data_IF_805466331672
#
_entry.id   IF_805466331672
#
_cell.length_a   1.000
_cell.length_b   1.000
_cell.length_c   1.000
_cell.angle_alpha   90.00
_cell.angle_beta   90.00
_cell.angle_gamma   90.00
#
_symmetry.space_group_name_H-M   'P 1'
#
loop_
_entity.id
_entity.type
_entity.pdbx_description
1 polymer ?
#
# COMPACT_ATOMS: atom_id res chain seq x y z
N UNK A 1 49.23 7.15 9.99
CA UNK A 1 49.14 6.27 8.51
C UNK A 1 47.79 6.37 8.10
N UNK A 2 47.27 7.06 6.76
CA UNK A 2 46.21 7.97 6.23
C UNK A 2 45.57 5.96 5.73
N UNK A 3 44.94 6.14 6.20
CA UNK A 3 43.51 4.89 6.23
C UNK A 3 42.76 5.07 5.18
N UNK A 4 43.51 4.44 3.60
CA UNK A 4 42.91 4.75 1.94
C UNK A 4 41.84 3.93 2.65
N UNK A 5 40.61 4.61 2.45
CA UNK A 5 39.37 3.52 2.64
C UNK A 5 38.97 3.00 1.41
N UNK A 6 39.05 1.96 1.38
CA UNK A 6 39.01 1.13 -0.24
C UNK A 6 37.54 1.32 -0.30
N UNK A 7 37.32 1.71 -1.37
CA UNK A 7 35.93 2.30 -1.83
C UNK A 7 35.19 0.97 -2.00
N UNK A 8 34.00 0.95 -2.14
CA UNK A 8 32.99 -0.12 -2.67
C UNK A 8 33.30 -0.52 -4.02
N UNK A 9 33.20 -2.24 -4.32
CA UNK A 9 33.69 -2.86 -5.35
C UNK A 9 32.98 -4.03 -5.28
N UNK A 10 32.90 -4.63 -6.59
CA UNK A 10 31.43 -5.56 -6.80
C UNK A 10 32.13 -6.82 -6.41
N UNK A 11 33.67 -6.82 -6.60
CA UNK A 11 34.39 -8.21 -5.76
C UNK A 11 34.26 -8.01 -4.39
N UNK A 12 34.28 -7.18 -3.59
CA UNK A 12 34.20 -6.96 -2.32
C UNK A 12 33.02 -7.33 -1.97
N UNK A 13 31.65 -6.90 -2.61
CA UNK A 13 30.08 -6.80 -2.75
C UNK A 13 29.79 -8.22 -2.54
N UNK A 14 30.59 -9.08 -3.29
CA UNK A 14 30.55 -10.67 -3.70
C UNK A 14 30.89 -11.04 -2.34
N UNK A 15 32.36 -10.91 -1.94
CA UNK A 15 32.66 -11.52 -0.65
C UNK A 15 32.27 -11.49 0.83
N UNK A 16 31.02 -10.58 0.60
CA UNK A 16 30.12 -10.11 1.50
C UNK A 16 29.48 -11.33 2.32
N UNK A 17 29.61 -11.40 3.73
CA UNK A 17 29.32 -12.93 4.33
C UNK A 17 27.81 -12.22 5.07
N UNK A 18 26.92 -13.01 5.03
CA UNK A 18 25.66 -12.39 5.60
C UNK A 18 25.89 -12.74 7.43
N UNK A 19 26.15 -12.26 8.37
CA UNK A 19 26.06 -12.26 9.58
C UNK A 19 24.68 -13.15 10.14
N UNK A 20 25.00 -13.85 10.74
CA UNK A 20 23.85 -14.99 11.34
C UNK A 20 22.92 -13.48 12.67
N UNK A 21 23.42 -13.14 12.76
CA UNK A 21 22.67 -12.08 13.92
C UNK A 21 22.28 -10.60 13.77
N UNK A 22 22.68 -10.01 12.53
CA UNK A 22 22.50 -8.61 12.00
C UNK A 22 22.34 -8.45 10.80
N UNK A 23 21.52 -7.54 10.59
CA UNK A 23 21.80 -6.87 8.97
C UNK A 23 22.83 -6.22 8.79
N UNK A 24 23.94 -6.54 8.35
CA UNK A 24 25.23 -5.99 7.91
C UNK A 24 24.97 -4.79 6.68
N UNK A 25 25.39 -3.21 7.32
CA UNK A 25 24.89 -2.54 6.16
C UNK A 25 26.27 -1.60 5.68
N UNK A 26 27.05 -1.49 4.43
CA UNK A 26 28.00 -0.91 4.09
C UNK A 26 27.71 0.36 3.20
N UNK A 27 28.16 1.55 3.12
CA UNK A 27 28.68 2.45 2.82
C UNK A 27 28.92 2.74 1.48
N UNK A 28 28.59 3.22 0.14
CA UNK A 28 29.17 3.46 -0.32
C UNK A 28 30.21 5.23 -0.44
N UNK A 29 31.29 5.19 -0.41
CA UNK A 29 31.77 6.66 -0.91
C UNK A 29 31.87 7.62 -1.99
N UNK A 30 31.20 7.08 -3.01
CA UNK A 30 31.09 7.51 -4.34
C UNK A 30 29.84 8.41 -4.21
N UNK A 31 28.79 7.76 -4.12
CA UNK A 31 27.76 8.30 -3.77
C UNK A 31 26.74 8.70 -2.53
N UNK A 32 26.77 10.05 -2.14
CA UNK A 32 26.18 10.23 -0.53
C UNK A 32 25.00 9.17 -0.45
N UNK A 33 24.63 8.20 1.07
CA UNK A 33 23.44 7.80 0.93
C UNK A 33 23.33 6.61 0.29
N UNK A 34 24.20 6.30 -0.82
CA UNK A 34 23.78 5.26 -1.41
C UNK A 34 24.78 3.52 -0.37
N UNK A 35 23.99 2.48 -0.17
CA UNK A 35 24.69 1.56 1.02
C UNK A 35 24.19 0.35 0.22
N UNK A 36 25.10 -0.87 0.23
CA UNK A 36 24.36 -1.81 0.14
C UNK A 36 23.96 -2.88 1.61
N UNK A 37 23.25 -3.39 1.58
CA UNK A 37 22.55 -4.16 2.84
C UNK A 37 22.38 -5.49 2.67
N UNK A 38 23.08 -6.33 3.85
CA UNK A 38 23.28 -8.19 3.54
C UNK A 38 22.22 -8.47 4.04
N UNK A 39 21.24 -9.33 3.84
CA UNK A 39 20.03 -10.03 4.71
C UNK A 39 20.56 -11.20 5.17
N UNK A 40 20.16 -11.82 6.15
CA UNK A 40 20.76 -12.94 6.96
C UNK A 40 20.27 -13.86 5.82
N UNK A 41 19.48 -14.13 4.65
CA UNK A 41 19.74 -15.16 3.81
C UNK A 41 20.73 -14.62 2.55
N UNK A 42 21.79 -13.86 2.67
CA UNK A 42 22.42 -13.66 2.13
C UNK A 42 22.51 -12.83 0.98
N UNK A 43 21.07 -12.33 0.84
CA UNK A 43 20.71 -11.48 -0.23
C UNK A 43 21.41 -10.00 0.10
N UNK A 44 22.20 -9.46 -1.18
CA UNK A 44 22.29 -8.23 -1.58
C UNK A 44 21.72 -7.23 -1.72
N UNK A 45 21.49 -6.08 -1.35
CA UNK A 45 20.40 -5.44 -1.76
C UNK A 45 20.78 -4.02 -1.89
N UNK A 46 20.76 -3.13 -2.97
CA UNK A 46 21.44 -1.96 -2.99
C UNK A 46 20.00 -0.51 -2.59
N UNK A 47 20.24 -0.15 -1.31
CA UNK A 47 19.65 1.00 -0.73
C UNK A 47 20.16 2.27 -0.81
N UNK A 48 19.31 3.62 -1.20
CA UNK A 48 19.12 5.29 -0.88
C UNK A 48 19.03 5.36 -0.10
N UNK A 49 19.86 5.74 0.87
CA UNK A 49 19.15 6.62 2.35
C UNK A 49 19.09 8.56 1.82
N UNK A 50 18.29 8.55 1.58
CA UNK A 50 17.63 9.95 1.58
C UNK A 50 17.22 10.67 2.60
N UNK A 51 16.87 11.73 3.01
CA UNK A 51 15.70 12.98 3.73
C UNK A 51 15.33 13.39 2.31
N UNK A 52 14.02 13.12 2.77
CA UNK A 52 12.74 13.49 1.64
C UNK A 52 11.55 14.26 2.84
N UNK A 53 10.87 15.30 2.60
CA UNK A 53 10.02 15.79 3.17
C UNK A 53 10.41 15.81 4.66
N UNK A 54 11.40 16.42 5.62
CA UNK A 54 12.13 16.35 6.47
C UNK A 54 12.30 15.06 7.08
N UNK A 55 11.74 13.76 6.53
CA UNK A 55 11.52 12.48 7.19
C UNK A 55 12.53 11.34 6.51
N UNK A 56 13.62 10.81 7.18
CA UNK A 56 14.35 9.74 6.38
C UNK A 56 13.41 8.77 5.81
N UNK A 57 14.05 8.29 4.38
CA UNK A 57 13.58 7.21 3.47
C UNK A 57 14.82 6.46 3.28
N UNK A 58 14.15 5.12 3.13
CA UNK A 58 15.57 4.16 2.47
C UNK A 58 14.63 3.79 1.37
N UNK A 59 15.30 4.36 0.09
CA UNK A 59 14.63 3.55 -0.77
C UNK A 59 15.40 2.77 -1.96
N UNK A 60 14.89 1.37 -1.95
CA UNK A 60 15.37 0.25 -2.75
C UNK A 60 16.23 0.26 -4.39
N UNK A 61 16.71 0.28 -4.67
CA UNK A 61 17.40 0.68 -6.16
C UNK A 61 17.38 -0.51 -6.55
N UNK A 62 18.12 -1.78 -6.01
CA UNK A 62 17.25 -3.38 -6.50
C UNK A 62 18.55 -4.48 -5.65
N UNK A 63 18.01 -5.28 -6.31
CA UNK A 63 19.41 -6.50 -5.38
C UNK A 63 20.60 -6.43 -6.45
N UNK A 64 21.72 -7.01 -5.60
CA UNK A 64 23.15 -7.18 -6.17
C UNK A 64 22.70 -8.65 -6.97
N UNK A 65 23.50 -8.58 -8.51
CA UNK A 65 22.99 -9.77 -9.52
C UNK A 65 24.50 -9.63 -10.51
N UNK A 66 24.36 -10.48 -10.76
CA UNK A 66 25.20 -10.57 -12.31
C UNK A 66 25.30 -9.34 -13.22
N UNK A 67 24.06 -9.32 -13.16
CA UNK A 67 23.54 -8.36 -14.95
C UNK A 67 23.39 -7.12 -13.83
N UNK A 68 23.53 -6.66 -12.53
CA UNK A 68 23.00 -5.73 -11.68
C UNK A 68 24.01 -5.32 -10.72
N UNK A 69 25.28 -4.84 -11.25
CA UNK A 69 26.18 -4.36 -9.86
C UNK A 69 26.32 -3.21 -9.47
N UNK A 70 27.86 -2.43 -8.69
CA UNK A 70 27.51 -1.23 -8.14
C UNK A 70 27.61 -0.34 -8.82
N UNK A 71 28.30 -0.94 -10.65
CA UNK A 71 28.14 0.52 -11.41
C UNK A 71 26.92 0.83 -11.64
N UNK A 72 26.07 0.01 -12.04
CA UNK A 72 24.31 0.77 -12.42
C UNK A 72 23.46 0.94 -11.01
N UNK A 73 24.62 0.57 -10.05
CA UNK A 73 23.16 0.50 -8.70
C UNK A 73 23.76 2.43 -8.36
N UNK A 74 25.20 2.92 -8.89
CA UNK A 74 25.60 4.40 -8.63
C UNK A 74 24.87 5.23 -9.80
N UNK A 75 24.43 4.33 -10.71
CA UNK A 75 24.26 5.23 -11.96
C UNK A 75 22.27 5.34 -11.84
N UNK A 76 21.46 4.54 -11.42
CA UNK A 76 20.88 4.83 -10.65
C UNK A 76 20.65 5.31 -9.79
N UNK A 77 21.45 5.18 -8.56
CA UNK A 77 21.56 6.26 -7.21
C UNK A 77 21.13 8.05 -7.84
N UNK A 78 22.04 7.83 -8.66
CA UNK A 78 22.34 9.00 -9.51
C UNK A 78 21.31 10.01 -9.78
N UNK A 79 20.09 9.07 -10.91
CA UNK A 79 19.30 9.92 -11.80
C UNK A 79 17.73 9.97 -10.56
N UNK A 80 17.96 9.29 -9.43
CA UNK A 80 17.26 8.88 -8.35
C UNK A 80 17.46 10.29 -7.17
N UNK A 81 18.44 10.86 -6.86
CA UNK A 81 18.92 12.33 -6.47
C UNK A 81 18.39 13.47 -7.20
N UNK A 82 18.51 13.16 -8.42
CA UNK A 82 18.26 14.10 -9.77
C UNK A 82 16.69 14.38 -9.54
N UNK A 83 15.93 13.32 -9.74
CA UNK A 83 14.38 13.28 -9.48
C UNK A 83 14.26 13.94 -7.90
N UNK A 84 14.67 13.33 -6.93
CA UNK A 84 14.15 14.27 -5.99
C UNK A 84 14.69 16.14 -5.16
N UNK A 85 15.81 15.79 -6.59
CA UNK A 85 16.01 17.53 -6.29
C UNK A 85 15.26 18.47 -7.41
N UNK A 86 14.36 17.71 -8.78
CA UNK A 86 13.78 18.12 -9.82
C UNK A 86 12.23 17.87 -9.31
N UNK A 87 12.06 17.87 -7.94
CA UNK A 87 10.95 18.24 -7.21
C UNK A 87 9.92 16.56 -7.52
N UNK A 88 10.25 15.39 -8.35
CA UNK A 88 9.35 14.36 -8.59
C UNK A 88 9.47 13.54 -7.50
N UNK A 89 10.09 13.62 -6.12
CA UNK A 89 9.92 13.19 -5.08
C UNK A 89 10.79 11.98 -5.01
N UNK A 90 10.70 11.35 -3.50
CA UNK A 90 11.26 9.82 -3.43
C UNK A 90 10.84 8.93 -4.57
N UNK A 91 11.44 7.72 -5.29
CA UNK A 91 11.04 7.02 -6.08
C UNK A 91 10.16 6.04 -4.68
N UNK A 92 8.86 5.99 -4.67
CA UNK A 92 8.37 4.96 -4.27
C UNK A 92 8.62 3.84 -4.48
N UNK A 93 8.79 2.37 -3.27
CA UNK A 93 9.00 0.77 -3.83
C UNK A 93 7.86 1.15 -5.15
N UNK A 94 8.16 0.62 -6.02
CA UNK A 94 7.46 0.44 -7.33
C UNK A 94 5.54 0.17 -7.44
N UNK A 95 4.88 1.52 -6.62
CA UNK A 95 3.80 0.91 -6.89
C UNK A 95 3.50 1.41 -8.28
N UNK A 96 3.29 0.35 -8.99
CA UNK A 96 2.89 0.12 -10.36
C UNK A 96 2.05 1.75 -10.57
N UNK A 97 2.40 2.02 -11.29
CA UNK A 97 1.79 3.84 -11.94
C UNK A 97 1.06 2.72 -12.74
N UNK A 98 -0.15 3.26 -12.86
CA UNK A 98 -1.34 2.62 -14.42
C UNK A 98 -1.15 2.55 -15.40
N UNK A 99 0.50 2.57 -15.75
CA UNK A 99 0.97 2.71 -17.13
C UNK A 99 1.70 0.70 -17.06
N UNK A 100 1.35 0.74 -16.26
CA UNK A 100 1.83 -1.09 -16.52
C UNK A 100 0.87 -1.77 -16.36
N UNK A 101 0.15 -3.24 -17.08
CA UNK A 101 -0.65 -3.95 -16.93
C UNK A 101 -1.17 -4.44 -15.41
N UNK A 102 0.03 -4.85 -14.45
CA UNK A 102 -0.32 -4.87 -13.10
C UNK A 102 -0.41 -3.80 -12.78
N UNK A 103 -0.43 -2.32 -13.08
CA UNK A 103 -0.64 -0.98 -11.86
C UNK A 103 -1.93 -0.97 -12.46
N UNK A 104 -2.41 -1.17 -13.45
CA UNK A 104 -4.23 -1.05 -13.44
C UNK A 104 -4.64 -1.86 -12.80
N UNK A 105 -4.42 -3.24 -13.09
CA UNK A 105 -4.83 -4.18 -11.60
C UNK A 105 -4.79 -3.53 -10.37
N UNK A 106 -3.82 -3.15 -9.56
CA UNK A 106 -3.62 -2.36 -8.79
C UNK A 106 -5.26 -1.64 -7.89
N UNK A 107 -5.39 -2.08 -6.60
CA UNK A 107 -6.76 -1.87 -5.84
C UNK A 107 -7.19 -0.49 -5.52
N UNK A 108 -5.82 0.52 -5.69
CA UNK A 108 -6.07 1.64 -5.34
C UNK A 108 -5.75 2.70 -6.80
N UNK A 109 -5.96 1.90 -7.79
CA UNK A 109 -5.86 2.40 -9.64
C UNK A 109 -7.32 2.29 -9.67
N UNK A 110 -7.69 0.98 -9.52
CA UNK A 110 -9.43 0.83 -9.28
C UNK A 110 -10.10 1.48 -8.87
N UNK A 111 -9.73 1.16 -7.54
CA UNK A 111 -10.69 2.14 -6.75
C UNK A 111 -10.86 3.47 -7.08
N UNK A 112 -9.57 4.40 -7.33
CA UNK A 112 -9.55 5.74 -7.95
C UNK A 112 -10.36 5.61 -9.50
N UNK A 113 -10.38 4.61 -9.96
CA UNK A 113 -11.29 4.51 -11.10
C UNK A 113 -12.90 4.16 -10.99
N UNK A 114 -12.83 4.21 -10.29
CA UNK A 114 -14.48 3.76 -9.80
C UNK A 114 -14.95 5.22 -9.00
N UNK A 115 -13.82 5.75 -8.08
CA UNK A 115 -14.84 6.69 -7.33
C UNK A 115 -15.09 8.18 -8.35
N UNK A 116 -14.05 7.86 -9.97
CA UNK A 116 -14.17 9.22 -10.72
C UNK A 116 -15.06 8.67 -11.69
N UNK A 117 -15.64 7.69 -12.01
CA UNK A 117 -16.20 6.58 -13.12
C UNK A 117 -17.60 6.71 -12.70
N UNK A 118 -17.84 6.58 -11.40
CA UNK A 118 -19.07 5.64 -10.93
C UNK A 118 -20.33 6.12 -9.73
N UNK A 119 -19.13 6.82 -9.25
CA UNK A 119 -19.61 7.68 -7.82
C UNK A 119 -19.40 8.91 -7.97
N UNK A 120 -18.92 10.14 -8.25
CA UNK A 120 -18.33 11.48 -8.13
C UNK A 120 -19.85 11.60 -9.62
N UNK A 121 -20.27 12.82 -9.02
CA UNK A 121 -21.23 13.31 -9.86
C UNK A 121 -22.48 12.55 -10.38
N UNK A 122 -21.95 11.21 -9.99
CA UNK A 122 -23.52 10.04 -10.01
C UNK A 122 -23.70 9.82 -8.80
N UNK A 123 -23.67 9.82 -7.90
CA UNK A 123 -24.26 9.74 -6.40
C UNK A 123 -24.65 10.15 -5.28
N UNK A 124 -25.45 10.61 -4.93
CA UNK A 124 -25.45 11.43 -3.49
C UNK A 124 -24.66 11.12 -2.61
N UNK A 125 -23.84 9.98 -1.92
CA UNK A 125 -23.05 9.20 -1.19
C UNK A 125 -22.03 9.52 -1.91
N UNK A 126 -21.57 10.16 -2.51
CA UNK A 126 -20.09 10.14 -2.89
C UNK A 126 -19.04 10.42 -1.86
N UNK A 127 -19.21 11.19 -1.52
CA UNK A 127 -18.02 11.70 -0.10
C UNK A 127 -18.30 10.78 1.12
N UNK A 128 -19.09 9.90 1.55
CA UNK A 128 -19.66 9.00 2.19
C UNK A 128 -18.17 7.86 1.57
N UNK A 129 -18.78 7.52 0.31
CA UNK A 129 -17.80 6.11 -0.09
C UNK A 129 -16.45 6.51 -0.07
N UNK A 130 -15.90 7.24 -0.21
CA UNK A 130 -14.99 8.29 -0.18
C UNK A 130 -13.75 8.06 1.15
N UNK A 131 -14.78 8.45 1.87
CA UNK A 131 -14.57 8.53 3.52
C UNK A 131 -14.43 6.59 3.61
N UNK A 132 -15.02 5.89 3.24
CA UNK A 132 -15.10 4.65 3.90
C UNK A 132 -14.11 4.00 3.19
N UNK A 133 -13.48 4.26 1.74
CA UNK A 133 -12.83 3.80 1.27
C UNK A 133 -11.07 4.02 1.56
N UNK A 134 -11.03 5.69 1.92
CA UNK A 134 -9.95 6.40 3.12
C UNK A 134 -9.76 5.44 3.63
N UNK A 135 -10.72 5.40 4.95
CA UNK A 135 -10.61 4.81 6.42
C UNK A 135 -10.24 3.17 6.64
N UNK A 136 -11.21 2.74 5.77
CA UNK A 136 -11.15 1.07 5.82
C UNK A 136 -10.26 0.56 4.50
N UNK A 137 -10.40 0.60 3.35
CA UNK A 137 -10.33 -0.29 2.86
C UNK A 137 -8.73 0.36 2.21
N UNK A 138 -8.31 1.57 1.53
CA UNK A 138 -7.05 1.99 0.98
C UNK A 138 -5.99 1.39 1.98
N UNK A 139 -6.29 1.26 3.27
CA UNK A 139 -5.06 1.31 4.36
C UNK A 139 -4.99 -0.57 4.34
N UNK A 140 -5.90 -1.23 4.15
CA UNK A 140 -5.68 -2.49 4.24
C UNK A 140 -5.21 -3.11 2.83
N UNK A 141 -6.21 -2.66 1.33
CA UNK A 141 -5.54 -3.43 0.04
C UNK A 141 -5.02 -2.27 -1.04
N UNK A 142 -5.06 -1.45 -0.80
CA UNK A 142 -4.66 -0.38 -1.26
C UNK A 142 -3.05 -0.87 -2.39
N UNK A 143 -2.29 -1.69 -1.65
CA UNK A 143 -1.12 -1.90 -2.55
C UNK A 143 -0.74 -3.45 -3.09
N UNK A 144 -2.08 -4.10 -3.05
CA UNK A 144 -2.43 -5.16 -3.71
C UNK A 144 -3.32 -5.00 -4.86
N UNK A 145 -2.69 -6.06 -5.89
CA UNK A 145 -3.99 -6.51 -7.08
C UNK A 145 -5.03 -6.67 -6.55
N UNK A 146 -6.06 -6.29 -7.15
CA UNK A 146 -7.41 -6.12 -6.76
C UNK A 146 -7.96 -8.04 -7.12
N UNK A 147 -7.13 -8.20 -8.13
CA UNK A 147 -7.42 -10.14 -8.11
C UNK A 147 -7.11 -10.88 -6.64
N UNK A 148 -6.07 -11.02 -6.54
CA UNK A 148 -5.37 -11.26 -5.23
C UNK A 148 -6.14 -11.26 -4.05
N UNK A 149 -7.09 -10.48 -3.85
CA UNK A 149 -7.65 -10.44 -2.41
C UNK A 149 -8.90 -11.16 -2.16
N UNK A 150 -8.79 -12.28 -1.15
CA UNK A 150 -9.76 -13.59 -1.40
C UNK A 150 -11.26 -13.32 -0.60
N UNK A 151 -11.65 -13.92 -0.52
CA UNK A 151 -13.03 -14.15 0.38
C UNK A 151 -13.16 -13.63 1.97
N UNK A 152 -11.94 -14.37 2.33
CA UNK A 152 -11.47 -14.67 3.48
C UNK A 152 -10.99 -13.50 4.43
N UNK A 153 -10.38 -12.50 3.20
CA UNK A 153 -9.80 -11.37 3.86
C UNK A 153 -10.98 -10.12 3.78
N UNK A 154 -12.01 -10.18 2.72
CA UNK A 154 -12.81 -9.75 2.78
C UNK A 154 -14.02 -9.59 4.61
N UNK A 155 -14.24 -10.91 4.25
CA UNK A 155 -14.64 -12.11 5.77
C UNK A 155 -14.04 -10.55 7.13
N UNK A 156 -12.64 -11.06 6.73
CA UNK A 156 -11.64 -10.37 7.94
C UNK A 156 -12.13 -8.65 8.27
N UNK A 157 -11.83 -7.84 7.00
CA UNK A 157 -11.94 -6.30 7.15
C UNK A 157 -12.68 -6.42 7.63
N UNK A 158 -14.30 -6.95 7.31
CA UNK A 158 -16.04 -6.32 7.80
C UNK A 158 -15.91 -6.68 9.18
N UNK A 159 -15.55 -7.78 9.73
CA UNK A 159 -15.77 -8.22 11.01
C UNK A 159 -14.86 -7.19 11.61
N UNK A 160 -13.10 -6.69 11.34
CA UNK A 160 -12.66 -6.04 11.83
C UNK A 160 -13.30 -4.59 12.47
N UNK A 161 -14.14 -4.26 11.22
CA UNK A 161 -14.66 -2.90 11.38
C UNK A 161 -16.10 -3.28 12.40
N UNK A 162 -16.63 -4.38 12.09
CA UNK A 162 -17.87 -4.34 12.72
C UNK A 162 -17.76 -4.19 14.72
N UNK A 163 -16.29 -5.70 14.82
CA UNK A 163 -16.36 -6.04 16.19
C UNK A 163 -15.17 -5.04 16.68
N UNK A 164 -14.46 -3.61 16.29
CA UNK A 164 -13.50 -2.90 16.32
C UNK A 164 -13.84 -2.99 18.03
N UNK A 165 -14.74 -2.11 18.32
CA UNK A 165 -15.33 -2.46 20.00
C UNK A 165 -15.92 -3.45 20.30
N UNK A 166 -15.54 -4.53 21.11
CA UNK A 166 -16.02 -5.62 21.04
C UNK A 166 -17.15 -5.39 22.07
N UNK A 167 -17.51 -4.60 22.81
CA UNK A 167 -18.53 -3.84 24.04
C UNK A 167 -19.64 -3.43 22.99
N UNK A 168 -19.50 -2.64 22.28
CA UNK A 168 -20.43 -2.14 21.00
C UNK A 168 -19.86 -2.26 19.87
N UNK A 169 -20.37 -3.15 19.40
CA UNK A 169 -20.40 -3.40 17.63
C UNK A 169 -20.95 -2.33 16.45
N UNK A 170 -20.62 -2.21 15.74
CA UNK A 170 -21.04 -1.02 14.91
C UNK A 170 -21.65 -1.88 13.58
N UNK A 171 -22.36 -3.20 14.22
CA UNK A 171 -22.87 -3.92 12.89
C UNK A 171 -23.14 -2.63 11.36
N UNK A 172 -23.89 -1.08 11.34
CA UNK A 172 -23.71 -0.71 10.54
C UNK A 172 -22.69 -0.13 9.55
N UNK A 173 -22.27 -0.02 10.29
CA UNK A 173 -20.83 0.82 9.76
C UNK A 173 -19.93 -0.41 8.81
N UNK A 174 -19.75 -1.47 9.30
CA UNK A 174 -19.23 -2.85 8.90
C UNK A 174 -20.27 -3.76 7.29
N UNK A 175 -21.27 -3.30 7.67
CA UNK A 175 -22.32 -3.74 6.90
C UNK A 175 -22.21 -2.63 5.33
N UNK A 176 -22.23 -1.32 5.51
CA UNK A 176 -21.40 -0.15 4.95
C UNK A 176 -20.71 -0.36 4.04
N UNK A 177 -19.29 -1.06 4.64
CA UNK A 177 -18.19 -1.49 3.86
C UNK A 177 -18.25 -2.52 3.19
N UNK A 178 -18.75 -3.72 3.63
CA UNK A 178 -19.51 -4.64 2.89
C UNK A 178 -19.84 -4.23 1.51
N UNK A 179 -20.95 -3.41 1.54
CA UNK A 179 -22.14 -2.72 0.32
C UNK A 179 -20.91 -2.07 -0.70
N UNK A 180 -20.24 -1.25 0.48
CA UNK A 180 -19.14 -0.24 -0.89
C UNK A 180 -18.17 -1.20 -1.54
N UNK A 181 -17.74 -2.11 -0.69
CA UNK A 181 -16.73 -3.08 -1.46
C UNK A 181 -17.46 -3.95 -2.41
N UNK A 182 -18.70 -4.74 -2.28
CA UNK A 182 -19.39 -5.56 -3.39
C UNK A 182 -19.60 -4.85 -4.52
N UNK A 183 -20.08 -3.47 -4.01
CA UNK A 183 -20.92 -2.79 -5.48
C UNK A 183 -19.57 -2.18 -6.33
N UNK A 184 -18.17 -1.71 -5.56
CA UNK A 184 -17.23 -1.38 -6.49
C UNK A 184 -16.79 -2.92 -7.32
N UNK A 185 -16.38 -4.33 -6.16
CA UNK A 185 -16.08 -5.18 -7.45
C UNK A 185 -16.88 -6.01 -8.58
N UNK A 186 -17.95 -5.69 -8.03
CA UNK A 186 -19.34 -5.37 -9.13
C UNK A 186 -18.65 -4.78 -10.55
N UNK A 187 -18.22 -3.57 -10.17
CA UNK A 187 -17.72 -2.38 -11.40
C UNK A 187 -16.57 -2.98 -11.63
N UNK A 188 -15.82 -3.52 -11.20
CA UNK A 188 -14.41 -4.33 -11.69
C UNK A 188 -14.42 -5.19 -12.27
N UNK A 189 -15.64 -6.31 -11.82
CA UNK A 189 -15.29 -7.27 -12.37
C UNK A 189 -15.08 -7.62 -13.97
N UNK A 190 -15.74 -6.75 -15.13
CA UNK A 190 -15.06 -6.29 -16.44
C UNK A 190 -14.50 -6.31 -16.71
N UNK A 191 -13.13 -6.04 -15.87
CA UNK A 191 -11.80 -5.39 -15.96
C UNK A 191 -10.47 -6.65 -15.35
N UNK A 192 -11.53 -7.63 -14.68
CA UNK A 192 -10.50 -8.21 -13.51
C UNK A 192 -10.71 -9.85 -13.82
N UNK A 193 -10.60 -10.38 -14.97
CA UNK A 193 -10.47 -11.52 -16.03
C UNK A 193 -10.39 -13.08 -15.25
N UNK A 194 -9.21 -12.79 -13.83
CA UNK A 194 -8.61 -13.78 -13.21
C UNK A 194 -9.81 -13.99 -11.91
N UNK A 195 -10.77 -13.36 -11.85
CA UNK A 195 -11.84 -13.22 -10.87
C UNK A 195 -13.27 -14.20 -11.73
N UNK A 196 -13.36 -15.09 -11.50
CA UNK A 196 -14.59 -15.72 -11.83
C UNK A 196 -15.84 -15.40 -11.45
N UNK A 197 -15.93 -14.61 -10.00
CA UNK A 197 -16.83 -13.77 -9.52
C UNK A 197 -16.76 -12.99 -8.40
N UNK A 198 -17.55 -12.20 -8.15
CA UNK A 198 -17.54 -11.16 -6.98
C UNK A 198 -17.06 -11.57 -5.83
N UNK A 199 -16.12 -11.44 -5.06
CA UNK A 199 -15.16 -11.93 -4.12
C UNK A 199 -16.31 -12.01 -2.53
N UNK A 200 -17.19 -10.60 -2.59
CA UNK A 200 -17.89 -10.06 -1.95
C UNK A 200 -18.98 -10.98 -1.61
N UNK A 201 -19.73 -11.42 -2.36
CA UNK A 201 -20.87 -12.46 -2.75
C UNK A 201 -21.03 -13.76 -1.98
N UNK A 202 -20.26 -13.96 -1.24
CA UNK A 202 -20.11 -15.19 -0.11
C UNK A 202 -19.18 -14.73 1.02
N UNK A 203 -19.04 -13.58 0.85
CA UNK A 203 -17.82 -12.95 2.30
C UNK A 203 -18.89 -12.96 3.19
N UNK A 204 -18.38 -12.95 4.83
CA UNK A 204 -19.51 -12.72 5.43
C UNK A 204 -19.97 -11.16 5.25
N UNK A 205 -21.41 -10.91 5.80
CA UNK A 205 -21.67 -9.79 5.83
C UNK A 205 -22.80 -9.47 7.44
N UNK A 206 -22.52 -8.61 8.16
CA UNK A 206 -23.16 -8.45 9.14
C UNK A 206 -24.61 -8.03 8.94
N UNK A 207 -25.63 -8.95 9.95
CA UNK A 207 -26.73 -8.39 9.92
C UNK A 207 -27.41 -7.49 10.37
N UNK A 208 -28.55 -7.12 10.09
CA UNK A 208 -29.54 -5.99 9.80
C UNK A 208 -29.35 -5.48 10.87
N UNK A 209 -29.18 -4.39 11.46
CA UNK A 209 -29.09 -4.14 13.29
C UNK A 209 -30.79 -3.52 13.21
N UNK A 210 -30.95 -3.96 14.85
CA UNK A 210 -32.63 -3.54 15.07
C UNK A 210 -32.66 -2.00 15.28
N UNK A 211 -33.70 -1.89 14.33
CA UNK A 211 -33.96 -0.01 13.76
C UNK A 211 -33.94 0.22 15.55
N UNK A 212 -33.77 1.60 15.68
CA UNK A 212 -34.12 2.57 16.54
C UNK A 212 -35.20 3.68 16.83
N UNK A 213 -36.37 2.88 17.06
CA UNK A 213 -37.44 4.28 16.94
C UNK A 213 -37.52 4.47 18.19
N UNK A 214 -36.82 5.32 18.26
CA UNK A 214 -37.31 6.37 19.63
C UNK A 214 -37.80 7.72 18.72
N UNK A 215 -38.97 8.01 19.30
CA UNK A 215 -40.09 8.82 19.22
C UNK A 215 -39.78 10.10 19.92
N UNK A 216 -40.02 11.28 20.15
CA UNK A 216 -39.94 12.50 20.75
C UNK A 216 -41.01 11.77 22.00
N UNK A 217 -41.52 12.22 22.78
CA UNK A 217 -42.86 12.46 23.42
C UNK A 217 -42.95 13.41 23.24
N UNK A 218 -44.27 14.51 23.59
CA UNK A 218 -44.66 14.97 23.34
C UNK A 218 -44.16 16.36 24.20
N UNK A 219 -43.77 16.09 25.58
CA UNK A 219 -43.02 16.52 26.23
C UNK A 219 -41.38 17.24 26.54
N UNK A 220 -40.71 16.11 25.69
CA UNK A 220 -39.80 16.32 24.97
C UNK A 220 -39.50 16.98 23.70
N UNK A 221 -40.81 17.47 22.91
CA UNK A 221 -41.34 18.22 21.85
C UNK A 221 -41.43 19.54 22.02
N UNK A 222 -41.96 20.03 23.50
CA UNK A 222 -42.16 21.24 23.74
C UNK A 222 -40.86 21.51 24.22
N UNK A 223 -39.61 20.55 24.90
CA UNK A 223 -38.33 21.31 25.20
C UNK A 223 -37.48 21.78 24.57
N UNK A 224 -37.40 21.92 22.63
CA UNK A 224 -36.42 21.88 21.47
C UNK A 224 -37.14 23.24 20.88
#
# INVERSE_FOLDING_TARGET
MSNKTVGLTDAKIRGLIPSTTSRIELPDHIIPGLRIRVGQSGIKTFILRKRVGGTWKNITIGPFKEYFGLADARKKARSILLDIENGKGAPRPAKEDGTTLTGRLMFTFLWNQYLERAVRGHKRSASEIERIGNKFLLPRFGDRMADSISRAEITALVEDVTYRNPQKPTLREGRTVHQRLSAFYSWAMPKLERLQANPCQYAWRPPLGKPRDRFLTDDEIKLF
#
